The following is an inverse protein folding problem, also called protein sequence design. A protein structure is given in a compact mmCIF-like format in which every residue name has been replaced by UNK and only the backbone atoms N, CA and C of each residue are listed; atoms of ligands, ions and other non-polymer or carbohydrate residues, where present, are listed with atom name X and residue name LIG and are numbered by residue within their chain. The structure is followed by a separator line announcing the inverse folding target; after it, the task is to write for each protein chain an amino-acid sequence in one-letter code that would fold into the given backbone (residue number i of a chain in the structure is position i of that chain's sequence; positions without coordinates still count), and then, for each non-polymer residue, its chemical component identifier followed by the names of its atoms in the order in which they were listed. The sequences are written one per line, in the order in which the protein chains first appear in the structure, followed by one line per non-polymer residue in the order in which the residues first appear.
data_IF_913879403829
#
_entry.id   IF_913879403829
#
_cell.length_a   1.000
_cell.length_b   1.000
_cell.length_c   1.000
_cell.angle_alpha   90.00
_cell.angle_beta   90.00
_cell.angle_gamma   90.00
#
_symmetry.space_group_name_H-M   'P 1'
#
loop_
_entity.id
_entity.type
_entity.pdbx_description
1 polymer ?
#
# COMPACT_ATOMS: atom_id res chain seq x y z
N UNK A 1 -76.53 -10.55 -16.47
CA UNK A 1 -76.15 -10.70 -15.38
C UNK A 1 -75.10 -12.38 -15.23
N UNK A 2 -75.24 -12.95 -16.05
CA UNK A 2 -74.28 -14.19 -16.21
C UNK A 2 -72.80 -13.94 -16.88
N UNK A 3 -73.06 -13.22 -17.51
CA UNK A 3 -71.48 -12.40 -18.09
C UNK A 3 -70.74 -12.25 -17.03
N UNK A 4 -71.17 -11.51 -15.83
CA UNK A 4 -70.25 -10.60 -14.65
C UNK A 4 -69.59 -11.81 -14.25
N UNK A 5 -70.57 -13.06 -13.86
CA UNK A 5 -70.19 -13.89 -13.37
C UNK A 5 -69.34 -14.93 -13.73
N UNK A 6 -69.11 -15.09 -15.11
CA UNK A 6 -68.22 -15.98 -15.58
C UNK A 6 -66.75 -15.40 -15.97
N UNK A 7 -67.12 -13.64 -15.81
CA UNK A 7 -65.43 -13.04 -15.83
C UNK A 7 -65.50 -12.90 -14.33
N UNK A 8 -65.95 -12.76 -13.43
CA UNK A 8 -65.47 -13.05 -11.88
C UNK A 8 -64.88 -14.07 -11.80
N UNK A 9 -65.52 -15.33 -12.09
CA UNK A 9 -64.95 -16.77 -12.20
C UNK A 9 -63.43 -17.23 -12.50
N UNK A 10 -63.43 -16.70 -13.60
CA UNK A 10 -62.10 -16.43 -14.65
C UNK A 10 -61.47 -15.46 -13.96
N UNK A 11 -61.60 -14.23 -13.34
CA UNK A 11 -59.77 -13.72 -12.38
C UNK A 11 -59.85 -14.44 -11.39
N UNK A 12 -60.61 -15.42 -10.42
CA UNK A 12 -60.31 -15.67 -9.47
C UNK A 12 -59.28 -17.17 -9.83
N UNK A 13 -59.89 -17.45 -10.45
CA UNK A 13 -59.07 -18.92 -10.92
C UNK A 13 -57.77 -18.53 -11.49
N UNK A 14 -57.49 -17.15 -12.25
CA UNK A 14 -56.37 -16.74 -12.31
C UNK A 14 -55.48 -16.24 -11.49
N UNK A 15 -56.36 -15.68 -10.21
CA UNK A 15 -55.32 -15.39 -9.14
C UNK A 15 -55.03 -16.63 -8.18
N UNK A 16 -55.76 -17.50 -8.10
CA UNK A 16 -55.73 -18.93 -7.54
C UNK A 16 -54.09 -19.69 -8.11
N UNK A 17 -54.25 -19.37 -9.56
CA UNK A 17 -52.79 -20.04 -10.25
C UNK A 17 -51.66 -19.15 -10.19
N UNK A 18 -51.73 -17.92 -10.13
CA UNK A 18 -50.53 -16.88 -9.77
C UNK A 18 -50.43 -17.23 -8.30
N UNK A 19 -50.95 -17.34 -7.22
CA UNK A 19 -50.92 -17.53 -5.89
C UNK A 19 -50.06 -18.83 -5.81
N UNK A 20 -50.50 -20.01 -6.43
CA UNK A 20 -49.92 -21.03 -6.20
C UNK A 20 -48.49 -20.87 -7.11
N UNK A 21 -48.32 -20.33 -8.14
CA UNK A 21 -46.92 -19.97 -9.04
C UNK A 21 -45.77 -19.47 -7.66
N UNK A 22 -46.62 -18.60 -6.94
CA UNK A 22 -45.65 -17.61 -6.02
C UNK A 22 -45.42 -18.43 -4.88
N UNK A 23 -45.91 -19.31 -4.29
CA UNK A 23 -46.07 -20.29 -3.55
C UNK A 23 -44.74 -21.07 -3.94
N UNK A 24 -44.82 -22.09 -5.10
CA UNK A 24 -44.09 -23.31 -5.24
C UNK A 24 -42.57 -22.07 -5.70
N UNK A 25 -42.52 -21.00 -6.49
CA UNK A 25 -41.33 -20.10 -6.57
C UNK A 25 -40.84 -19.90 -5.27
N UNK A 26 -41.19 -19.64 -4.47
CA UNK A 26 -40.61 -19.42 -2.65
C UNK A 26 -40.35 -20.94 -1.79
N UNK A 27 -40.98 -21.89 -2.54
CA UNK A 27 -40.54 -23.35 -1.91
C UNK A 27 -38.83 -23.78 -2.40
N UNK A 28 -39.06 -23.62 -3.76
CA UNK A 28 -38.01 -23.81 -4.52
C UNK A 28 -36.94 -22.86 -3.86
N UNK A 29 -36.72 -21.57 -3.82
CA UNK A 29 -35.96 -20.98 -3.81
C UNK A 29 -35.43 -20.70 -1.78
N UNK A 30 -36.45 -21.78 -0.90
CA UNK A 30 -36.16 -21.83 0.27
C UNK A 30 -35.28 -23.22 0.35
N UNK A 31 -35.39 -24.00 -0.90
CA UNK A 31 -34.61 -25.34 -0.87
C UNK A 31 -32.93 -25.09 -1.73
N UNK A 32 -33.18 -24.15 -2.26
CA UNK A 32 -31.75 -23.60 -2.24
C UNK A 32 -30.97 -22.67 -1.33
N UNK A 33 -31.45 -22.18 -1.11
CA UNK A 33 -31.14 -21.41 0.26
C UNK A 33 -30.26 -22.86 1.17
N UNK A 34 -31.25 -23.66 1.99
CA UNK A 34 -31.20 -24.86 2.24
C UNK A 34 -29.82 -25.71 1.94
N UNK A 35 -29.43 -25.63 0.62
CA UNK A 35 -28.38 -26.47 -0.23
C UNK A 35 -27.39 -25.33 0.09
N UNK A 36 -27.06 -24.25 -0.65
CA UNK A 36 -26.09 -23.18 -0.39
C UNK A 36 -25.92 -23.27 1.05
N UNK A 37 -26.41 -22.92 1.80
CA UNK A 37 -26.07 -23.13 3.75
C UNK A 37 -25.73 -24.50 3.86
N UNK A 38 -25.90 -25.45 3.58
CA UNK A 38 -25.09 -27.05 3.73
C UNK A 38 -23.72 -26.84 3.19
N UNK A 39 -23.18 -26.20 1.68
CA UNK A 39 -21.85 -26.21 0.88
C UNK A 39 -21.12 -25.20 1.93
N UNK A 40 -21.74 -24.40 2.47
CA UNK A 40 -20.94 -23.24 3.19
C UNK A 40 -20.47 -24.10 4.64
N UNK A 41 -21.44 -24.59 5.22
CA UNK A 41 -21.01 -25.09 6.59
C UNK A 41 -19.98 -26.44 6.47
N UNK A 42 -19.88 -27.22 4.74
CA UNK A 42 -19.07 -27.61 4.39
C UNK A 42 -17.46 -27.49 3.97
N UNK A 43 -17.70 -26.54 3.62
CA UNK A 43 -16.29 -25.72 3.54
C UNK A 43 -15.51 -25.02 4.49
N UNK A 44 -16.93 -24.93 5.33
CA UNK A 44 -15.86 -24.18 6.95
C UNK A 44 -15.66 -25.11 7.47
N UNK A 45 -15.49 -26.44 7.43
CA UNK A 45 -15.27 -27.47 8.22
C UNK A 45 -13.96 -28.28 7.82
N UNK A 46 -13.55 -28.15 6.13
CA UNK A 46 -12.77 -28.08 4.97
C UNK A 46 -11.29 -27.25 5.76
N UNK A 47 -12.04 -26.09 6.33
CA UNK A 47 -10.72 -25.05 6.22
C UNK A 47 -10.48 -25.02 7.41
N UNK A 48 -10.87 -26.01 8.31
CA UNK A 48 -10.62 -25.90 9.92
C UNK A 48 -9.32 -27.03 10.15
N UNK A 49 -10.10 -27.87 9.00
CA UNK A 49 -9.38 -29.07 8.91
C UNK A 49 -7.89 -28.64 8.47
N UNK A 50 -7.63 -28.06 7.57
CA UNK A 50 -6.82 -27.63 6.32
C UNK A 50 -6.01 -26.96 7.64
N UNK A 51 -6.77 -25.93 8.50
CA UNK A 51 -5.74 -25.04 9.12
C UNK A 51 -5.53 -25.97 10.06
N UNK A 52 -5.93 -26.57 11.23
CA UNK A 52 -5.18 -27.83 11.96
C UNK A 52 -3.89 -28.80 11.61
N UNK A 53 -4.06 -29.25 9.93
CA UNK A 53 -3.34 -29.89 9.66
C UNK A 53 -1.90 -28.82 9.19
N UNK A 54 -1.89 -27.47 8.89
CA UNK A 54 -0.67 -26.58 8.92
C UNK A 54 -0.18 -26.56 10.04
N UNK A 55 -0.90 -26.41 11.07
CA UNK A 55 -0.08 -25.76 12.41
C UNK A 55 0.71 -27.12 12.89
N UNK A 56 0.36 -28.59 12.72
CA UNK A 56 0.76 -29.36 13.64
C UNK A 56 1.85 -29.76 12.35
N UNK A 57 2.24 -29.49 10.53
CA UNK A 57 3.75 -29.36 10.06
C UNK A 57 4.50 -28.54 10.34
N UNK A 58 4.02 -27.04 10.92
CA UNK A 58 4.79 -26.02 11.43
C UNK A 58 5.09 -26.28 12.82
N UNK A 59 4.81 -27.02 13.84
CA UNK A 59 5.57 -27.75 15.02
C UNK A 59 7.04 -28.81 14.89
N UNK A 60 6.90 -29.25 13.40
CA UNK A 60 8.25 -30.57 13.21
C UNK A 60 9.35 -29.81 12.43
N UNK A 61 9.38 -28.44 12.42
CA UNK A 61 10.68 -27.99 11.73
C UNK A 61 11.39 -27.03 12.49
N UNK A 62 10.46 -26.72 13.84
CA UNK A 62 11.04 -25.87 14.50
C UNK A 62 12.06 -26.17 15.66
N UNK A 63 11.95 -27.77 15.66
CA UNK A 63 12.90 -28.61 16.36
C UNK A 63 14.14 -28.92 15.77
N UNK A 64 14.28 -28.85 14.01
CA UNK A 64 15.12 -28.81 13.72
C UNK A 64 16.32 -27.89 13.31
N UNK A 65 16.06 -26.67 14.05
CA UNK A 65 16.60 -25.57 13.56
C UNK A 65 17.47 -25.10 14.56
N UNK A 66 17.93 -25.25 15.71
CA UNK A 66 18.40 -25.30 17.17
C UNK A 66 20.43 -25.48 17.06
N UNK A 67 20.31 -25.88 16.09
CA UNK A 67 22.26 -25.90 15.81
C UNK A 67 22.90 -25.37 14.27
N UNK A 68 23.51 -24.31 14.98
CA UNK A 68 24.22 -24.00 14.51
C UNK A 68 25.24 -22.59 13.96
N UNK A 69 25.99 -21.53 14.53
CA UNK A 69 26.38 -20.57 13.75
C UNK A 69 26.32 -18.99 14.70
N UNK A 70 27.39 -19.24 15.71
CA UNK A 70 27.97 -17.94 15.98
C UNK A 70 28.85 -17.59 15.73
N UNK A 71 29.09 -16.13 14.79
CA UNK A 71 29.81 -15.62 14.04
C UNK A 71 29.87 -14.07 14.69
N UNK A 72 30.89 -13.61 15.36
CA UNK A 72 31.54 -12.11 16.19
C UNK A 72 32.06 -11.46 14.86
N UNK A 73 31.65 -10.16 14.20
CA UNK A 73 32.32 -9.31 13.05
C UNK A 73 33.61 -8.57 13.75
N UNK A 74 34.72 -8.57 13.11
CA UNK A 74 35.63 -7.43 13.77
C UNK A 74 35.19 -6.18 13.50
N UNK A 75 36.10 -5.73 14.77
CA UNK A 75 36.36 -3.78 14.45
C UNK A 75 36.87 -3.91 13.19
N UNK A 76 36.68 -2.80 12.34
CA UNK A 76 37.45 -1.38 11.83
C UNK A 76 36.72 -1.12 10.79
N UNK A 77 35.84 0.20 10.85
CA UNK A 77 36.14 1.14 9.76
C UNK A 77 35.31 2.66 10.46
N UNK A 78 36.00 2.99 11.28
CA UNK A 78 35.57 4.07 11.95
C UNK A 78 36.56 5.14 11.25
N UNK A 79 35.98 5.89 9.77
CA UNK A 79 36.45 7.09 9.40
C UNK A 79 35.85 7.36 8.01
N UNK A 80 34.89 8.28 7.89
CA UNK A 80 34.90 9.15 6.78
C UNK A 80 33.90 10.11 6.62
N UNK A 81 33.33 11.33 7.36
CA UNK A 81 32.36 11.52 7.85
C UNK A 81 32.33 13.12 7.00
N UNK A 82 32.25 13.57 6.40
CA UNK A 82 31.14 15.30 6.28
C UNK A 82 30.65 15.51 4.94
N UNK A 83 29.64 15.95 5.07
CA UNK A 83 28.48 16.83 4.39
C UNK A 83 27.85 16.51 2.98
N UNK A 84 26.40 15.74 3.24
CA UNK A 84 25.69 17.03 2.01
C UNK A 84 24.44 16.26 3.01
N UNK A 85 23.85 17.30 3.23
CA UNK A 85 22.52 16.80 3.62
C UNK A 85 21.36 16.62 2.16
N UNK A 86 20.69 15.91 1.74
CA UNK A 86 19.67 15.93 0.82
C UNK A 86 18.24 15.30 1.41
N UNK A 87 17.40 15.99 1.81
CA UNK A 87 16.25 15.31 2.33
C UNK A 87 15.14 14.87 1.10
N UNK A 88 15.58 13.90 0.35
CA UNK A 88 14.95 13.05 -0.38
C UNK A 88 14.09 12.59 0.34
N UNK A 89 12.90 13.15 0.89
CA UNK A 89 11.61 12.69 1.65
C UNK A 89 10.60 12.66 -0.13
N UNK A 90 9.57 11.73 -0.21
CA UNK A 90 8.45 11.61 -0.79
C UNK A 90 7.84 12.89 -0.34
N UNK A 91 7.10 13.78 -1.32
CA UNK A 91 6.08 14.77 -0.66
C UNK A 91 4.93 14.66 -0.23
N UNK A 92 4.45 12.96 -0.89
CA UNK A 92 3.41 12.51 -0.57
C UNK A 92 2.89 12.11 0.93
N UNK A 93 2.11 12.49 1.35
CA UNK A 93 1.51 12.38 2.86
C UNK A 93 1.18 10.65 3.04
N UNK A 94 1.48 9.86 2.13
CA UNK A 94 1.21 8.42 2.33
C UNK A 94 2.04 7.52 1.16
N UNK A 95 3.35 7.53 1.02
CA UNK A 95 3.92 6.74 -0.15
C UNK A 95 4.94 5.63 1.09
N UNK A 96 4.46 4.85 0.30
CA UNK A 96 5.47 3.96 0.78
C UNK A 96 6.48 3.84 -0.56
N UNK A 97 7.92 3.42 -0.32
CA UNK A 97 8.88 3.30 -0.90
C UNK A 97 9.52 2.10 -0.54
N UNK A 98 10.58 1.32 -1.42
CA UNK A 98 11.57 0.60 -0.91
C UNK A 98 13.03 1.20 -1.28
N UNK A 99 13.55 1.51 -0.26
CA UNK A 99 15.19 2.03 -0.10
C UNK A 99 16.47 0.41 0.37
N UNK A 100 16.97 -0.10 -0.85
CA UNK A 100 17.76 -0.90 -0.28
C UNK A 100 16.85 -2.05 -0.34
N UNK A 101 17.45 -2.79 1.05
CA UNK A 101 16.41 -3.66 1.49
C UNK A 101 15.28 -3.00 2.83
N UNK A 102 15.04 -1.89 2.61
CA UNK A 102 14.07 -1.15 3.66
C UNK A 102 13.27 -0.75 3.14
N UNK A 103 11.73 -1.26 3.59
CA UNK A 103 10.54 -0.08 3.51
C UNK A 103 10.47 1.29 3.76
N UNK A 104 10.31 2.00 3.50
CA UNK A 104 9.85 3.50 3.44
C UNK A 104 8.60 3.75 3.89
N UNK A 105 8.39 4.37 4.85
CA UNK A 105 6.39 5.06 4.92
C UNK A 105 6.80 6.41 4.96
N UNK A 106 6.69 7.54 4.49
CA UNK A 106 5.99 8.84 4.70
C UNK A 106 4.46 8.63 5.68
N UNK A 107 4.38 9.33 6.54
CA UNK A 107 3.12 9.71 7.27
C UNK A 107 2.54 10.74 7.54
N UNK A 108 1.40 11.56 7.60
CA UNK A 108 1.66 12.54 8.20
C UNK A 108 1.09 12.67 9.93
N UNK A 109 1.89 13.52 10.28
CA UNK A 109 1.63 13.21 11.58
C UNK A 109 0.63 14.44 11.32
N UNK A 110 -0.28 14.93 11.77
CA UNK A 110 -0.83 16.21 12.47
C UNK A 110 -0.19 16.81 13.60
N UNK A 111 0.36 17.88 13.24
CA UNK A 111 1.08 19.29 13.98
C UNK A 111 0.00 19.15 14.99
N UNK A 112 -0.08 18.81 15.97
CA UNK A 112 -1.15 19.01 17.32
C UNK A 112 0.33 20.38 17.68
N UNK A 113 -0.30 21.38 17.55
CA UNK A 113 0.23 22.54 17.64
C UNK A 113 1.09 22.63 19.19
N UNK A 114 2.05 23.19 19.07
CA UNK A 114 3.40 22.97 20.80
C UNK A 114 1.96 24.05 21.74
N UNK A 115 1.06 24.82 21.46
CA UNK A 115 0.50 25.63 22.28
C UNK A 115 -1.17 25.42 22.73
N UNK A 116 -0.67 23.85 22.83
CA UNK A 116 -2.20 23.08 24.05
C UNK A 116 -1.82 22.27 25.24
N UNK A 117 -0.80 22.05 25.51
CA UNK A 117 -0.28 21.82 27.03
C UNK A 117 -0.59 22.94 27.77
N UNK A 118 -1.97 23.36 28.03
CA UNK A 118 -2.06 24.04 29.06
C UNK A 118 -1.25 23.58 30.18
N UNK A 119 -0.24 24.25 31.21
CA UNK A 119 0.00 23.54 32.39
C UNK A 119 0.62 25.13 32.86
N UNK A 120 -0.23 26.03 33.61
CA UNK A 120 -0.23 27.38 34.31
C UNK A 120 1.12 28.08 34.47
N UNK A 121 0.49 29.22 34.79
CA UNK A 121 1.75 30.33 35.93
C UNK A 121 2.46 31.19 34.68
N UNK A 122 1.51 32.80 34.98
CA UNK A 122 1.69 33.99 35.37
C UNK A 122 2.86 34.86 34.20
N UNK A 123 1.54 35.84 34.11
CA UNK A 123 2.25 37.16 33.93
C UNK A 123 3.19 37.50 32.89
N UNK A 124 3.01 38.72 32.27
CA UNK A 124 3.43 40.31 31.77
C UNK A 124 4.53 40.38 30.91
N UNK A 125 4.01 41.26 29.49
CA UNK A 125 5.28 41.80 28.74
C UNK A 125 4.26 41.32 27.08
N UNK A 126 4.13 43.23 27.36
CA UNK A 126 3.99 43.80 25.52
C UNK A 126 3.94 43.40 24.14
N UNK A 127 2.89 42.77 23.35
CA UNK A 127 2.81 42.31 22.17
C UNK A 127 3.41 43.67 21.52
N UNK A 128 4.42 43.71 20.88
CA UNK A 128 4.44 44.56 19.76
C UNK A 128 4.94 43.63 18.17
N UNK A 129 3.45 43.14 17.83
CA UNK A 129 3.22 42.05 16.32
C UNK A 129 4.06 43.33 15.44
N UNK A 130 5.25 42.46 14.80
CA UNK A 130 5.74 42.42 13.50
C UNK A 130 5.42 41.32 12.38
N UNK A 131 4.47 41.57 11.68
CA UNK A 131 4.02 40.98 10.67
C UNK A 131 5.29 40.17 9.88
N UNK A 132 5.88 39.14 9.75
CA UNK A 132 6.66 38.42 9.10
C UNK A 132 6.23 37.40 8.72
N UNK A 133 5.99 37.00 7.13
CA UNK A 133 5.36 35.91 6.71
C UNK A 133 6.01 34.22 7.26
N UNK A 134 5.15 33.59 7.82
CA UNK A 134 5.90 32.55 8.06
C UNK A 134 5.86 31.26 6.97
N UNK A 135 7.14 30.91 6.69
CA UNK A 135 7.36 29.79 6.19
C UNK A 135 7.39 28.86 6.62
N UNK A 136 5.74 28.34 7.26
CA UNK A 136 5.18 27.28 7.50
C UNK A 136 6.03 25.72 6.72
N UNK A 137 7.52 25.14 7.67
CA UNK A 137 8.14 24.37 7.36
C UNK A 137 7.29 23.21 8.15
N UNK A 138 7.01 22.08 6.85
CA UNK A 138 6.66 20.90 7.27
C UNK A 138 8.14 19.96 7.42
N UNK A 139 8.35 19.08 8.45
CA UNK A 139 8.89 18.31 8.91
C UNK A 139 8.37 17.22 9.16
N UNK A 140 8.37 16.31 7.85
CA UNK A 140 7.78 14.78 7.51
C UNK A 140 9.03 14.19 7.73
N UNK A 141 8.86 13.31 8.47
CA UNK A 141 9.88 12.02 9.24
C UNK A 141 9.72 11.03 8.66
N UNK A 142 10.40 10.64 7.93
CA UNK A 142 10.54 9.26 7.11
C UNK A 142 10.63 8.06 8.37
N UNK A 143 10.11 6.79 8.25
CA UNK A 143 11.05 5.40 9.22
C UNK A 143 11.15 4.77 7.68
N UNK A 144 12.38 3.93 8.29
CA UNK A 144 12.87 3.36 7.51
C UNK A 144 13.05 2.23 7.85
N UNK A 145 12.41 0.80 7.67
CA UNK A 145 12.62 -0.68 8.53
C UNK A 145 13.94 -1.34 8.00
N UNK A 146 14.74 -1.91 8.98
CA UNK A 146 16.01 -2.20 8.46
C UNK A 146 15.61 -3.91 8.43
N UNK A 147 16.02 -4.83 7.49
CA UNK A 147 16.18 -6.29 7.29
C UNK A 147 17.46 -6.07 7.86
N UNK A 148 18.02 -6.89 8.80
CA UNK A 148 19.35 -7.78 9.04
C UNK A 148 18.68 -9.07 9.52
N UNK A 149 19.65 -10.07 8.77
CA UNK A 149 19.41 -11.45 8.86
C UNK A 149 20.04 -11.90 10.91
N UNK A 150 19.14 -11.56 11.66
CA UNK A 150 19.91 -12.24 13.00
C UNK A 150 19.61 -10.77 13.56
N UNK A 151 19.04 -10.89 14.96
CA UNK A 151 18.48 -10.35 15.77
C UNK A 151 18.42 -8.75 16.01
N UNK A 152 17.19 -8.88 16.81
CA UNK A 152 16.54 -7.81 17.51
C UNK A 152 16.10 -6.28 16.73
N UNK A 153 15.11 -5.63 16.44
CA UNK A 153 15.14 -4.59 16.29
C UNK A 153 14.85 -3.85 17.31
N UNK A 154 15.81 -2.41 17.29
CA UNK A 154 15.60 -1.47 18.59
C UNK A 154 15.16 -0.71 17.39
N UNK A 155 13.91 0.38 18.08
CA UNK A 155 13.14 1.05 18.13
C UNK A 155 14.19 2.32 17.27
N UNK A 156 13.96 2.69 16.22
CA UNK A 156 15.18 3.81 15.94
C UNK A 156 14.45 5.14 15.86
N UNK A 157 15.26 6.24 16.49
CA UNK A 157 14.55 7.38 16.81
C UNK A 157 14.76 8.44 15.27
N UNK A 158 14.44 9.37 15.55
CA UNK A 158 14.00 10.06 14.22
C UNK A 158 15.20 10.11 13.32
N UNK A 159 14.97 10.41 11.75
CA UNK A 159 16.19 9.80 10.93
C UNK A 159 16.92 11.02 10.50
N UNK A 160 17.44 11.51 11.82
CA UNK A 160 18.58 12.81 11.54
C UNK A 160 19.82 12.08 11.72
N UNK A 161 20.88 10.74 11.83
CA UNK A 161 21.72 10.57 12.10
C UNK A 161 21.76 8.90 11.03
N UNK A 162 21.52 9.05 9.96
CA UNK A 162 21.74 8.29 9.18
C UNK A 162 22.70 8.62 8.12
N UNK A 163 24.24 8.34 8.10
CA UNK A 163 25.61 8.78 7.31
C UNK A 163 24.93 7.59 5.86
N UNK A 164 24.72 8.55 5.31
CA UNK A 164 24.17 7.81 3.73
C UNK A 164 25.33 7.03 2.92
N UNK A 165 25.31 6.06 3.11
CA UNK A 165 26.60 5.20 3.09
C UNK A 165 25.58 4.53 1.61
N UNK A 166 26.23 4.95 0.24
CA UNK A 166 25.82 4.55 -0.67
C UNK A 166 24.78 5.68 -1.39
N UNK A 167 24.78 6.97 -1.61
CA UNK A 167 24.75 7.76 -3.00
C UNK A 167 25.57 7.31 -4.00
N UNK A 168 25.34 5.85 -4.32
CA UNK A 168 26.03 6.07 -5.92
C UNK A 168 25.29 6.60 -6.99
N UNK A 169 25.50 8.26 -7.05
CA UNK A 169 24.64 8.89 -7.48
C UNK A 169 23.44 8.59 -8.45
N UNK A 170 22.34 9.54 -8.23
CA UNK A 170 21.19 8.66 -9.47
C UNK A 170 21.65 8.94 -11.12
N UNK A 171 22.48 9.76 -11.05
CA UNK A 171 23.37 9.79 -12.51
C UNK A 171 24.20 7.97 -12.79
N UNK A 172 24.28 7.28 -11.93
CA UNK A 172 25.23 6.52 -12.20
C UNK A 172 24.42 5.39 -12.33
N UNK A 173 23.48 5.21 -11.45
CA UNK A 173 22.08 4.09 -11.98
C UNK A 173 21.23 4.79 -13.42
N UNK A 174 21.35 5.57 -13.16
CA UNK A 174 20.47 6.32 -14.53
C UNK A 174 21.36 7.09 -14.73
N UNK A 175 22.05 7.36 -15.70
CA UNK A 175 22.77 8.29 -16.85
C UNK A 175 21.87 9.38 -17.50
N UNK A 176 21.00 8.84 -17.97
CA UNK A 176 19.48 9.49 -18.94
C UNK A 176 18.93 10.32 -18.08
N UNK A 177 18.80 10.24 -16.95
CA UNK A 177 18.76 11.03 -15.87
C UNK A 177 19.62 12.44 -15.62
N UNK A 178 20.37 12.28 -15.82
CA UNK A 178 21.21 13.30 -15.37
C UNK A 178 20.93 14.57 -15.88
N UNK A 179 20.97 14.41 -17.24
CA UNK A 179 20.41 15.91 -18.09
C UNK A 179 19.24 16.52 -17.63
N UNK A 180 18.25 15.73 -17.67
CA UNK A 180 16.71 15.58 -16.97
C UNK A 180 17.24 16.45 -15.42
N UNK A 181 17.26 15.94 -14.78
CA UNK A 181 17.51 16.37 -13.24
C UNK A 181 18.35 18.10 -13.47
N UNK A 182 19.27 18.07 -14.19
CA UNK A 182 19.93 19.36 -14.26
C UNK A 182 19.19 20.21 -14.92
N UNK A 183 18.68 19.79 -15.66
CA UNK A 183 17.01 20.84 -16.59
C UNK A 183 16.38 21.42 -15.72
N UNK A 184 15.65 20.01 -14.89
CA UNK A 184 14.76 21.04 -14.11
C UNK A 184 14.61 20.61 -12.75
N UNK A 185 15.73 20.40 -12.36
CA UNK A 185 15.84 19.99 -10.67
C UNK A 185 15.40 19.39 -10.37
N UNK A 186 15.89 18.59 -9.03
CA UNK A 186 15.70 17.76 -8.08
C UNK A 186 14.56 18.60 -7.08
N UNK A 187 14.39 20.14 -6.96
CA UNK A 187 13.52 20.67 -6.37
C UNK A 187 12.18 20.57 -6.82
N UNK A 188 12.06 20.26 -8.02
CA UNK A 188 10.66 20.35 -9.05
C UNK A 188 10.22 18.60 -9.16
N UNK A 189 10.95 17.76 -8.46
CA UNK A 189 11.11 16.24 -8.28
C UNK A 189 9.26 16.00 -7.77
N UNK A 190 8.45 15.56 -8.18
CA UNK A 190 6.91 15.32 -8.16
C UNK A 190 6.68 14.02 -7.64
N UNK A 191 7.31 12.99 -8.57
CA UNK A 191 7.29 11.49 -8.54
C UNK A 191 8.72 10.86 -8.90
N UNK A 192 8.85 9.94 -8.21
CA UNK A 192 10.24 8.68 -8.50
C UNK A 192 10.43 7.83 -7.83
N UNK A 193 10.08 6.97 -8.99
CA UNK A 193 10.12 5.06 -8.75
C UNK A 193 11.50 5.20 -9.60
N UNK A 194 12.44 3.96 -9.10
CA UNK A 194 13.36 2.95 -9.31
C UNK A 194 12.82 1.69 -9.73
N UNK A 195 13.30 0.87 -10.71
CA UNK A 195 13.01 -0.30 -10.44
C UNK A 195 14.26 -0.87 -10.82
N UNK A 196 14.58 -2.40 -10.75
CA UNK A 196 15.37 -3.39 -11.59
C UNK A 196 15.94 -3.30 -13.17
N UNK A 197 17.59 -3.45 -13.48
CA UNK A 197 17.77 -3.16 -14.60
C UNK A 197 17.74 -1.72 -15.29
N UNK A 198 17.81 -0.64 -14.45
CA UNK A 198 17.39 0.98 -14.65
C UNK A 198 16.44 1.07 -15.73
N UNK A 199 15.41 0.59 -15.09
CA UNK A 199 13.88 0.84 -15.26
C UNK A 199 13.47 1.59 -14.05
N UNK A 200 12.89 2.72 -14.94
CA UNK A 200 12.96 4.55 -14.06
C UNK A 200 11.54 4.91 -14.04
N UNK A 201 10.74 5.54 -13.61
CA UNK A 201 9.75 6.36 -14.03
C UNK A 201 10.13 7.74 -13.28
N UNK A 202 10.06 8.97 -13.64
CA UNK A 202 10.45 10.32 -12.78
C UNK A 202 9.37 11.40 -13.40
N UNK A 203 8.69 12.08 -12.96
CA UNK A 203 8.06 13.11 -13.04
C UNK A 203 8.25 14.26 -11.87
N UNK A 204 8.31 15.50 -12.93
CA UNK A 204 8.23 16.72 -12.49
C UNK A 204 7.19 17.30 -12.10
N UNK A 205 7.18 18.78 -11.34
CA UNK A 205 6.22 19.63 -11.30
C UNK A 205 6.26 20.68 -12.49
N UNK A 206 5.02 20.51 -13.17
CA UNK A 206 4.48 21.29 -14.80
C UNK A 206 4.73 20.63 -15.61
N UNK A 207 4.23 19.12 -15.68
CA UNK A 207 3.98 18.50 -16.98
C UNK A 207 5.46 17.35 -17.58
N UNK A 208 5.94 17.86 -17.05
CA UNK A 208 7.80 16.89 -17.45
C UNK A 208 7.77 15.51 -16.68
N UNK A 209 8.41 14.61 -17.67
CA UNK A 209 8.47 13.17 -16.85
C UNK A 209 9.02 12.35 -18.34
N UNK A 210 10.10 11.54 -17.26
CA UNK A 210 10.92 10.14 -18.06
C UNK A 210 10.21 9.11 -17.25
N UNK A 211 10.62 8.32 -18.68
CA UNK A 211 10.66 6.66 -18.33
C UNK A 211 11.69 5.88 -18.48
N UNK A 212 12.14 4.56 -18.38
CA UNK A 212 12.72 3.76 -18.91
C UNK A 212 12.33 2.12 -17.98
N UNK A 213 12.05 1.34 -19.53
CA UNK A 213 11.65 -0.09 -19.01
C UNK A 213 11.37 -0.77 -19.64
N UNK A 214 10.54 -1.67 -19.65
CA UNK A 214 10.17 -3.17 -20.62
C UNK A 214 9.09 -2.12 -21.71
N UNK A 215 8.74 -2.60 -22.76
CA UNK A 215 8.25 -2.04 -24.06
C UNK A 215 6.53 -1.72 -23.41
N UNK A 216 5.81 -2.70 -22.94
CA UNK A 216 4.31 -2.97 -22.00
C UNK A 216 4.33 -1.38 -21.03
N UNK A 217 5.30 -1.18 -20.05
CA UNK A 217 5.64 -0.53 -19.28
C UNK A 217 5.54 1.54 -19.84
N UNK A 218 6.35 1.61 -21.00
CA UNK A 218 6.78 2.53 -21.76
C UNK A 218 5.08 2.76 -22.31
N UNK A 219 4.60 2.06 -22.76
CA UNK A 219 3.19 1.97 -23.80
C UNK A 219 2.47 2.76 -22.40
N UNK A 220 2.21 2.23 -21.09
CA UNK A 220 1.33 2.67 -20.54
C UNK A 220 1.60 3.43 -19.61
N UNK A 221 2.80 3.94 -19.13
CA UNK A 221 3.61 5.39 -19.26
C UNK A 221 2.79 6.41 -19.78
N UNK A 222 3.20 6.32 -21.44
CA UNK A 222 2.50 7.70 -22.00
C UNK A 222 1.23 7.53 -22.33
N UNK A 223 0.17 6.63 -21.94
CA UNK A 223 -1.51 6.84 -21.18
C UNK A 223 -1.19 7.93 -20.42
N UNK A 224 -0.65 7.72 -18.78
CA UNK A 224 -1.30 7.46 -17.45
C UNK A 224 -0.21 8.79 -17.44
N UNK A 225 1.43 9.17 -17.21
CA UNK A 225 2.02 9.77 -16.82
C UNK A 225 2.12 10.98 -15.92
N UNK A 226 1.12 11.63 -16.16
CA UNK A 226 0.74 12.68 -15.54
C UNK A 226 -0.40 12.37 -14.16
N UNK A 227 -1.40 11.60 -14.48
CA UNK A 227 -2.57 10.56 -13.70
C UNK A 227 -1.64 9.96 -12.50
N UNK A 228 -0.36 9.04 -12.75
CA UNK A 228 -0.01 8.26 -11.70
C UNK A 228 0.07 9.08 -10.49
N UNK A 229 0.02 8.34 -9.69
CA UNK A 229 -0.18 8.49 -7.94
C UNK A 229 0.52 7.92 -7.46
N UNK A 230 0.50 6.55 -7.54
CA UNK A 230 1.44 4.98 -6.83
C UNK A 230 2.06 4.49 -7.87
N UNK A 231 3.17 3.66 -7.36
CA UNK A 231 4.20 3.14 -8.48
C UNK A 231 4.79 2.23 -7.48
N UNK A 232 4.77 0.74 -8.11
CA UNK A 232 5.96 0.07 -8.29
C UNK A 232 6.74 -0.58 -8.96
N UNK A 233 8.14 -0.77 -8.72
CA UNK A 233 8.77 -2.11 -9.95
C UNK A 233 8.60 -3.28 -8.62
N UNK A 234 8.68 -4.57 -9.31
CA UNK A 234 8.94 -5.93 -8.55
C UNK A 234 10.24 -6.66 -9.58
N UNK A 235 10.10 -7.61 -9.04
CA UNK A 235 11.02 -8.45 -9.80
C UNK A 235 10.54 -9.10 -11.21
N UNK A 236 11.70 -9.76 -12.28
CA UNK A 236 11.04 -9.46 -13.08
C UNK A 236 10.49 -8.37 -14.11
N UNK A 237 11.04 -7.23 -13.94
CA UNK A 237 10.50 -6.04 -14.52
C UNK A 237 8.55 -6.16 -14.64
N UNK A 238 8.53 -6.69 -13.73
CA UNK A 238 6.91 -6.58 -12.87
C UNK A 238 6.23 -5.26 -12.37
N UNK A 239 5.12 -4.52 -12.50
CA UNK A 239 5.11 -3.50 -12.02
C UNK A 239 3.21 -3.28 -11.77
N UNK A 240 3.50 -2.35 -10.64
CA UNK A 240 1.90 -2.21 -10.21
C UNK A 240 1.95 -0.34 -10.49
N UNK A 241 0.84 -0.40 -11.02
CA UNK A 241 1.18 1.35 -11.33
C UNK A 241 -0.38 1.71 -10.77
N UNK A 242 -1.30 3.11 -9.80
CA UNK A 242 -2.19 3.56 -9.34
C UNK A 242 -2.04 5.08 -10.56
N UNK A 243 -3.61 4.97 -10.94
CA UNK A 243 -3.74 6.44 -11.97
C UNK A 243 -5.23 6.88 -11.91
N UNK A 244 -5.46 8.08 -11.46
CA UNK A 244 -6.69 8.66 -11.54
C UNK A 244 -6.50 10.27 -11.73
N UNK A 245 -7.61 10.96 -12.12
CA UNK A 245 -7.58 12.30 -11.67
C UNK A 245 -7.65 12.93 -10.42
N UNK A 246 -6.96 13.96 -10.07
CA UNK A 246 -7.74 14.30 -9.21
C UNK A 246 -8.78 14.96 -9.02
N UNK A 247 -9.23 15.46 -9.67
CA UNK A 247 -10.42 15.95 -9.78
C UNK A 247 -11.75 14.97 -10.49
N UNK A 248 -11.33 13.50 -10.69
CA UNK A 248 -12.78 12.95 -10.90
C UNK A 248 -13.17 11.67 -9.41
N UNK A 249 -14.09 12.05 -9.19
CA UNK A 249 -14.19 11.35 -7.73
C UNK A 249 -14.83 9.94 -8.25
N UNK A 250 -14.51 9.33 -9.74
CA UNK A 250 -15.13 8.26 -9.90
C UNK A 250 -13.36 7.16 -9.79
N UNK A 251 -12.74 7.94 -8.78
CA UNK A 251 -11.66 6.58 -8.29
C UNK A 251 -10.51 6.74 -8.74
N UNK A 252 -9.67 5.99 -8.20
CA UNK A 252 -8.02 5.58 -8.84
C UNK A 252 -8.50 4.20 -9.39
N UNK A 253 -7.80 4.03 -10.55
CA UNK A 253 -8.07 2.93 -11.52
C UNK A 253 -6.25 2.45 -11.27
N UNK A 254 -6.15 1.22 -11.76
CA UNK A 254 -4.85 0.81 -11.59
C UNK A 254 -4.29 -0.19 -12.69
N UNK A 255 -3.30 -0.24 -13.47
CA UNK A 255 -2.50 -0.98 -13.94
C UNK A 255 -1.38 -1.96 -13.43
N UNK A 256 -2.13 -3.48 -13.80
CA UNK A 256 -0.79 -4.64 -12.80
C UNK A 256 -0.36 -5.78 -14.07
N UNK A 257 1.02 -5.56 -13.77
CA UNK A 257 1.71 -6.75 -14.76
C UNK A 257 2.64 -7.24 -14.27
N UNK A 258 2.28 -8.45 -13.58
CA UNK A 258 2.79 -9.08 -12.47
C UNK A 258 3.74 -10.73 -13.00
N UNK A 259 3.44 -10.62 -14.34
CA UNK A 259 3.99 -11.72 -14.94
C UNK A 259 4.45 -12.95 -14.14
N UNK A 260 3.70 -13.35 -13.41
CA UNK A 260 3.55 -14.56 -12.42
C UNK A 260 4.16 -14.73 -11.20
N UNK A 261 4.45 -13.23 -10.82
CA UNK A 261 5.62 -12.71 -9.35
C UNK A 261 4.54 -12.41 -8.50
N UNK A 262 4.34 -12.59 -7.75
CA UNK A 262 3.36 -11.84 -6.63
C UNK A 262 1.88 -12.75 -6.79
N UNK A 263 1.40 -14.04 -6.55
CA UNK A 263 0.93 -14.16 -6.82
C UNK A 263 -0.35 -14.25 -5.64
N UNK A 264 0.46 -13.99 -4.63
CA UNK A 264 -1.26 -13.31 -3.34
C UNK A 264 -1.71 -12.21 -4.22
N UNK A 265 -0.66 -11.21 -4.39
CA UNK A 265 -1.31 -9.89 -4.60
C UNK A 265 -2.20 -10.25 -6.42
N UNK A 266 -1.27 -10.51 -6.89
CA UNK A 266 -2.13 -11.04 -8.44
C UNK A 266 -3.67 -11.31 -7.85
N UNK A 267 -4.18 -12.40 -7.51
CA UNK A 267 -5.11 -12.73 -6.62
C UNK A 267 -5.67 -12.06 -5.93
N UNK A 268 -5.60 -11.08 -4.68
CA UNK A 268 -5.75 -9.98 -4.09
C UNK A 268 -6.78 -9.37 -5.04
N UNK A 269 -5.93 -8.76 -6.11
CA UNK A 269 -6.36 -7.60 -7.29
C UNK A 269 -7.38 -8.31 -7.58
N UNK A 270 -7.97 -9.18 -8.21
CA UNK A 270 -8.76 -9.72 -9.62
C UNK A 270 -9.92 -9.97 -8.63
N UNK A 271 -9.53 -10.14 -6.93
CA UNK A 271 -10.95 -10.31 -5.92
C UNK A 271 -11.29 -9.35 -5.68
N UNK A 272 -10.61 -8.39 -6.13
CA UNK A 272 -10.74 -7.01 -5.12
C UNK A 272 -10.93 -5.73 -6.50
N UNK A 273 -11.64 -5.92 -7.57
CA UNK A 273 -11.30 -4.98 -8.67
C UNK A 273 -12.03 -3.51 -8.41
N UNK A 274 -12.39 -3.14 -7.36
CA UNK A 274 -13.56 -1.99 -7.38
C UNK A 274 -12.31 -1.22 -5.89
N UNK A 275 -11.20 -1.75 -5.94
CA UNK A 275 -9.91 -0.92 -4.84
C UNK A 275 -9.70 0.18 -5.35
N UNK A 276 -9.14 1.02 -4.61
CA UNK A 276 -8.08 2.02 -5.43
C UNK A 276 -6.90 1.57 -4.62
N UNK A 277 -5.70 1.96 -5.37
CA UNK A 277 -4.44 1.63 -4.69
C UNK A 277 -4.02 3.13 -4.62
N UNK A 278 -4.01 3.17 -2.67
CA UNK A 278 -3.24 4.54 -2.51
C UNK A 278 -1.69 4.88 -2.28
N UNK A 279 -1.27 3.07 -1.75
CA UNK A 279 -0.04 2.87 -2.10
C UNK A 279 0.77 1.77 -2.07
N UNK A 280 1.85 1.37 -2.54
CA UNK A 280 2.32 -0.10 -3.35
C UNK A 280 3.83 0.12 -3.17
N UNK A 281 4.47 -0.73 -2.99
CA UNK A 281 5.75 -0.96 -2.72
C UNK A 281 6.22 -2.61 -2.81
N UNK A 282 6.87 -3.10 -4.08
CA UNK A 282 7.24 -4.46 -4.28
C UNK A 282 8.99 -4.76 -4.15
N UNK A 283 9.19 -5.84 -3.49
CA UNK A 283 10.68 -5.69 -3.61
C UNK A 283 11.04 -6.38 -4.62
N UNK A 284 12.24 -6.22 -5.27
CA UNK A 284 12.19 -6.47 -6.44
C UNK A 284 13.29 -7.23 -6.84
N UNK A 285 13.77 -7.69 -5.50
CA UNK A 285 14.35 -8.98 -5.04
C UNK A 285 13.78 -10.51 -4.41
N UNK A 286 12.71 -10.10 -4.00
CA UNK A 286 11.35 -11.33 -3.19
C UNK A 286 10.64 -11.50 -5.27
N UNK A 287 10.11 -12.50 -4.68
CA UNK A 287 8.61 -13.06 -5.74
C UNK A 287 7.76 -13.05 -5.06
N UNK A 288 7.36 -12.76 -3.88
CA UNK A 288 6.42 -12.44 -2.66
C UNK A 288 5.98 -11.51 -2.39
N UNK A 289 7.17 -10.68 -1.66
CA UNK A 289 7.58 -9.68 -0.97
C UNK A 289 6.56 -8.27 -1.56
N UNK A 290 5.85 -7.97 -0.48
CA UNK A 290 4.81 -6.50 -1.07
C UNK A 290 4.22 -6.05 0.18
N UNK A 291 4.27 -4.58 -0.11
CA UNK A 291 2.72 -3.94 0.82
C UNK A 291 2.21 -2.88 0.08
N UNK A 292 0.91 -3.66 0.30
CA UNK A 292 -0.37 -2.48 -0.31
C UNK A 292 -1.08 -1.61 0.40
N UNK A 293 -1.34 -0.29 0.34
CA UNK A 293 -2.33 0.58 0.53
C UNK A 293 -3.29 0.74 -0.20
N UNK A 294 -4.93 0.41 0.19
CA UNK A 294 -5.94 0.76 -0.47
C UNK A 294 -6.68 0.88 -0.05
N UNK A 295 -7.42 1.28 -0.01
CA UNK A 295 -9.38 1.50 0.14
C UNK A 295 -10.63 0.87 -1.01
N UNK A 296 -11.60 0.20 0.02
CA UNK A 296 -12.81 -0.01 -0.28
C UNK A 296 -13.92 1.22 -0.37
N UNK A 297 -13.87 1.10 -2.10
CA UNK A 297 -14.53 2.26 -2.61
C UNK A 297 -14.43 3.54 -2.76
N UNK A 298 -15.03 4.24 -3.73
CA UNK A 298 -14.45 5.29 -4.60
C UNK A 298 -14.44 6.94 -3.12
N UNK A 299 -13.59 6.57 -2.46
CA UNK A 299 -13.31 7.99 -1.72
C UNK A 299 -13.87 8.25 -0.24
N UNK A 300 -14.47 6.99 -0.08
CA UNK A 300 -15.13 6.85 1.53
C UNK A 300 -14.90 5.92 2.21
N UNK A 301 -14.15 4.94 1.97
CA UNK A 301 -13.12 3.62 2.39
C UNK A 301 -12.17 3.99 3.44
N UNK A 302 -12.32 3.33 4.84
CA UNK A 302 -11.18 3.33 5.88
C UNK A 302 -9.99 2.27 4.77
N UNK A 303 -8.65 3.41 4.93
CA UNK A 303 -7.68 3.41 4.47
C UNK A 303 -6.97 1.50 4.97
N UNK A 304 -6.97 0.76 3.82
CA UNK A 304 -6.09 -0.78 4.79
C UNK A 304 -5.26 -1.07 4.19
N UNK A 305 -4.18 -1.91 4.61
CA UNK A 305 -3.06 -2.25 4.48
C UNK A 305 -3.18 -3.79 4.23
N UNK A 306 -2.75 -4.57 3.53
CA UNK A 306 -2.19 -5.78 3.36
C UNK A 306 0.11 -5.75 2.86
N UNK A 307 0.18 -6.91 3.47
CA UNK A 307 1.24 -7.14 3.97
C UNK A 307 1.66 -8.68 3.48
N UNK A 308 2.84 -8.80 2.41
CA UNK A 308 3.23 -10.30 2.76
C UNK A 308 4.61 -9.94 2.75
N UNK A 309 5.63 -10.19 3.74
CA UNK A 309 6.93 -9.97 3.78
C UNK A 309 6.97 -11.90 3.80
N UNK A 310 8.12 -12.61 3.22
CA UNK A 310 8.99 -13.74 3.71
C UNK A 310 9.44 -14.00 5.47
N UNK A 311 9.56 -12.38 5.67
CA UNK A 311 10.17 -12.72 7.39
C UNK A 311 8.33 -12.32 8.01
N UNK A 312 8.28 -13.45 8.97
CA UNK A 312 7.22 -12.72 9.71
C UNK A 312 6.90 -11.48 10.68
N UNK A 313 8.57 -11.55 11.02
CA UNK A 313 8.78 -10.13 12.32
C UNK A 313 8.74 -9.05 11.61
N UNK A 314 9.00 -9.17 9.71
CA UNK A 314 8.45 -7.74 9.42
C UNK A 314 7.55 -7.30 8.99
N UNK A 315 6.72 -8.51 8.35
CA UNK A 315 4.75 -8.13 8.46
C UNK A 315 4.59 -7.69 9.68
N UNK A 316 4.66 -8.45 11.08
CA UNK A 316 4.10 -7.92 12.11
C UNK A 316 4.53 -6.41 12.77
N UNK A 317 5.94 -5.80 12.55
CA UNK A 317 6.00 -4.41 12.65
C UNK A 317 5.45 -3.56 11.86
N UNK A 318 5.32 -4.17 10.51
CA UNK A 318 4.25 -3.10 9.52
C UNK A 318 2.97 -3.17 9.98
N UNK A 319 2.29 -4.29 10.26
CA UNK A 319 1.01 -4.08 11.14
C UNK A 319 1.22 -3.33 12.01
N UNK A 320 2.20 -3.40 13.09
CA UNK A 320 1.81 -2.78 14.37
C UNK A 320 1.95 -1.27 14.45
N UNK A 321 2.92 -0.72 13.42
CA UNK A 321 3.11 0.75 12.65
C UNK A 321 1.79 0.87 12.46
N UNK A 322 0.88 0.80 11.25
CA UNK A 322 0.01 0.96 10.82
C UNK A 322 -1.21 1.02 11.49
N UNK A 323 -1.04 0.00 12.84
CA UNK A 323 -2.58 0.34 13.60
C UNK A 323 -2.08 1.41 14.47
N UNK A 324 -0.87 1.53 15.14
CA UNK A 324 -0.24 3.11 15.89
C UNK A 324 -0.45 4.05 14.85
N UNK A 325 -0.58 4.21 13.74
CA UNK A 325 -0.89 5.33 12.94
C UNK A 325 -2.24 5.55 12.50
N UNK A 326 -2.88 4.37 12.05
CA UNK A 326 -3.93 4.49 11.99
C UNK A 326 -4.87 4.99 12.89
N UNK A 327 -4.64 4.66 14.56
CA UNK A 327 -5.53 4.69 15.49
C UNK A 327 -5.34 6.91 15.51
N UNK A 328 -4.20 7.31 15.54
CA UNK A 328 -4.13 8.42 15.65
C UNK A 328 -4.61 9.59 14.32
N UNK A 329 -5.57 8.79 13.59
CA UNK A 329 -6.41 9.51 12.63
C UNK A 329 -7.87 9.51 12.93
N UNK A 330 -8.65 8.75 13.47
CA UNK A 330 -10.11 8.72 14.42
C UNK A 330 -9.62 10.27 15.35
#
# INVERSE_FOLDING_TARGET
MESLLSQRDARVAELEQQMKAQQAAHEEMAKQKEQLEKVVTDMEEREKTAEAERQRSRSSDEDAAQEIFTYTPSSDYASVKAMIQTDFGPRSADSVALYGSRYVCSCRKKQISPCERKIGWNRAGSLQQRSGKGSAGWLDIPMALEVRSGSTCRKTEPLTDLNPVQSTSVSERCPELTDKIARWGLAQLDFFALGPHKSFFVRWDGDGWSCAGPTDFECDIKKFALKIKAMAFGAGNSYVLSYGSAWNPGGLNYRCVLKGYYPDLEQFIEKNKSMEIQAIALDPLSQTDYILIWTSHHGYGSERIRCFCSSPGISAQIYNWWNDTAGLRE
#
